data_IF_609712999894
#
_entry.id   IF_609712999894
#
_cell.length_a   1.000
_cell.length_b   1.000
_cell.length_c   1.000
_cell.angle_alpha   90.00
_cell.angle_beta   90.00
_cell.angle_gamma   90.00
#
_symmetry.space_group_name_H-M   'P 1'
#
loop_
_entity.id
_entity.type
_entity.pdbx_description
1 polymer ?
#
# COMPACT_ATOMS: atom_id res chain seq x y z
N UNK A 1 40.93 -25.82 15.27
CA UNK A 1 40.07 -26.12 16.47
C UNK A 1 39.33 -24.85 17.70
N UNK A 2 40.70 -24.35 18.14
CA UNK A 2 40.53 -23.48 18.88
C UNK A 2 40.63 -22.04 18.24
N UNK A 3 41.30 -21.59 17.50
CA UNK A 3 41.12 -20.44 16.33
C UNK A 3 39.66 -20.27 15.82
N UNK A 4 39.39 -21.60 15.44
CA UNK A 4 37.93 -21.59 14.43
C UNK A 4 36.90 -21.02 14.89
N UNK A 5 36.96 -21.83 16.43
CA UNK A 5 35.70 -21.46 17.02
C UNK A 5 36.03 -19.97 17.42
N UNK A 6 36.98 -19.46 17.82
CA UNK A 6 37.09 -18.05 18.18
C UNK A 6 36.76 -17.44 17.02
N UNK A 7 36.67 -17.59 15.66
CA UNK A 7 36.52 -16.35 14.44
C UNK A 7 35.08 -16.88 14.57
N UNK A 8 34.12 -18.44 14.40
CA UNK A 8 32.82 -18.11 14.51
C UNK A 8 32.04 -17.98 15.45
N UNK A 9 32.62 -17.27 17.04
CA UNK A 9 32.10 -16.15 17.80
C UNK A 9 32.21 -15.35 17.60
N UNK A 10 33.20 -14.32 16.91
CA UNK A 10 33.30 -13.42 16.77
C UNK A 10 32.61 -12.92 15.69
N UNK A 11 32.26 -13.81 14.34
CA UNK A 11 31.44 -13.47 13.25
C UNK A 11 29.88 -13.77 14.19
N UNK A 12 29.62 -14.23 14.82
CA UNK A 12 28.16 -14.64 15.50
C UNK A 12 27.82 -13.21 16.33
N UNK A 13 29.02 -12.83 16.90
CA UNK A 13 28.58 -11.32 17.88
C UNK A 13 28.91 -10.31 16.86
N UNK A 14 29.31 -9.71 15.77
CA UNK A 14 29.49 -9.11 14.96
C UNK A 14 27.75 -9.20 13.96
N UNK A 15 27.32 -10.43 13.84
CA UNK A 15 25.94 -10.43 13.31
C UNK A 15 25.07 -10.04 14.40
N UNK A 16 25.21 -10.03 15.30
CA UNK A 16 23.92 -10.11 16.24
C UNK A 16 23.98 -8.69 16.96
N UNK A 17 24.74 -7.76 17.22
CA UNK A 17 25.33 -6.39 17.20
C UNK A 17 25.43 -5.40 16.36
N UNK A 18 25.71 -6.24 14.98
CA UNK A 18 25.64 -4.90 13.32
C UNK A 18 24.08 -4.26 13.46
N UNK A 19 22.84 -5.35 13.61
CA UNK A 19 21.73 -4.05 13.36
C UNK A 19 21.18 -3.44 14.89
N UNK A 20 21.81 -3.84 15.94
CA UNK A 20 21.53 -2.46 17.30
C UNK A 20 22.31 -1.27 17.12
N UNK A 21 24.17 -1.81 16.41
CA UNK A 21 25.15 -0.05 15.61
C UNK A 21 24.24 0.60 14.75
N UNK A 22 23.70 0.33 13.58
CA UNK A 22 22.94 0.48 12.83
C UNK A 22 21.61 0.89 13.32
N UNK A 23 21.12 1.11 14.31
CA UNK A 23 19.60 1.56 15.30
C UNK A 23 19.34 2.97 14.77
N UNK A 24 18.48 2.97 14.38
CA UNK A 24 17.62 4.13 14.13
C UNK A 24 17.11 5.18 14.84
N UNK A 25 17.72 5.96 15.94
CA UNK A 25 17.10 6.67 16.95
C UNK A 25 16.93 8.23 16.55
N UNK A 26 16.31 8.24 14.88
CA UNK A 26 15.99 9.65 14.43
C UNK A 26 14.39 9.32 14.63
N UNK A 27 13.62 10.52 15.08
CA UNK A 27 12.41 10.94 15.28
C UNK A 27 11.75 10.99 14.04
N UNK A 28 10.50 11.21 13.97
CA UNK A 28 9.67 11.13 13.17
C UNK A 28 9.85 10.20 11.41
N UNK A 29 10.40 9.06 11.71
CA UNK A 29 10.69 8.68 10.75
C UNK A 29 9.19 7.93 9.77
N UNK A 30 9.65 7.18 8.59
CA UNK A 30 8.40 6.90 7.70
C UNK A 30 9.11 5.83 7.44
N UNK A 31 9.05 4.53 7.52
CA UNK A 31 9.02 3.17 7.49
C UNK A 31 8.83 3.39 5.15
N UNK A 32 10.24 2.60 4.94
CA UNK A 32 10.17 2.66 3.22
C UNK A 32 9.39 1.90 2.89
N UNK A 33 8.91 0.58 3.38
CA UNK A 33 8.16 -1.29 3.27
C UNK A 33 7.26 -0.45 3.31
N UNK A 34 6.39 0.04 4.33
CA UNK A 34 4.57 -0.10 4.70
C UNK A 34 4.48 1.17 4.90
N UNK A 35 5.24 2.45 4.60
CA UNK A 35 5.07 4.00 4.09
C UNK A 35 3.85 4.16 5.97
N UNK A 36 4.58 3.49 6.53
CA UNK A 36 4.18 3.95 8.26
C UNK A 36 4.27 4.92 8.96
N UNK A 37 4.44 5.42 9.48
CA UNK A 37 5.17 6.37 10.60
C UNK A 37 5.63 5.50 11.80
N UNK A 38 7.10 5.14 12.00
CA UNK A 38 8.07 4.73 12.97
C UNK A 38 7.35 5.07 14.57
N UNK A 39 7.34 3.69 15.19
CA UNK A 39 6.63 4.22 17.00
C UNK A 39 7.75 5.10 17.41
N UNK A 40 7.32 5.87 17.81
CA UNK A 40 8.31 7.13 18.73
C UNK A 40 9.03 6.00 20.23
N UNK A 41 9.89 6.65 20.81
CA UNK A 41 10.26 6.26 22.06
C UNK A 41 8.92 6.31 23.04
N UNK A 42 8.51 5.43 23.62
CA UNK A 42 7.51 5.22 24.66
C UNK A 42 7.43 6.53 25.60
N UNK A 43 6.95 7.75 25.99
CA UNK A 43 6.67 7.80 27.38
C UNK A 43 6.18 7.72 28.14
N UNK A 44 6.90 7.38 29.58
CA UNK A 44 6.46 6.76 30.84
C UNK A 44 5.32 7.71 31.27
N UNK A 45 4.33 7.07 31.45
CA UNK A 45 2.47 7.58 31.92
C UNK A 45 2.75 6.72 33.05
N UNK A 46 2.17 7.63 34.22
CA UNK A 46 2.21 7.07 35.77
C UNK A 46 0.74 6.33 35.57
N UNK A 47 0.00 6.60 34.49
CA UNK A 47 -1.62 6.32 34.85
C UNK A 47 -1.17 4.93 33.34
N UNK A 48 -0.31 5.12 32.77
CA UNK A 48 -0.17 3.09 32.01
C UNK A 48 0.06 2.19 32.38
N UNK A 49 -0.52 1.54 31.90
CA UNK A 49 -0.11 -0.26 32.74
C UNK A 49 1.39 -0.43 32.56
N UNK A 50 2.03 -1.16 32.98
CA UNK A 50 3.55 -1.66 32.86
C UNK A 50 3.43 -2.22 31.45
N UNK A 51 2.49 -2.91 31.22
CA UNK A 51 2.31 -4.08 29.77
C UNK A 51 2.25 -3.54 28.51
N UNK A 52 1.29 -2.08 28.99
CA UNK A 52 1.55 -1.13 27.48
C UNK A 52 2.83 -0.26 27.44
N UNK A 53 3.31 0.10 28.29
CA UNK A 53 4.42 0.64 28.27
C UNK A 53 5.75 -0.67 27.39
N UNK A 54 5.48 -1.90 28.06
CA UNK A 54 6.45 -2.68 27.66
C UNK A 54 6.21 -2.90 26.26
N UNK A 55 4.75 -3.24 25.89
CA UNK A 55 4.53 -3.42 24.41
C UNK A 55 5.30 -2.03 23.61
N UNK A 56 5.12 -0.79 23.67
CA UNK A 56 5.14 0.02 22.99
C UNK A 56 6.60 0.27 22.91
N UNK A 57 7.58 -0.19 24.07
CA UNK A 57 8.95 -0.28 23.44
C UNK A 57 9.53 -1.56 22.80
N UNK A 58 9.14 -2.67 23.31
CA UNK A 58 8.61 -3.59 21.91
C UNK A 58 9.02 -3.42 20.32
N UNK A 59 7.67 -2.53 20.34
CA UNK A 59 7.35 -1.69 18.88
C UNK A 59 8.20 -0.83 18.43
N UNK A 60 8.40 -0.12 19.53
CA UNK A 60 9.91 1.26 19.58
C UNK A 60 11.35 0.24 18.87
N UNK A 61 11.13 -0.91 19.20
CA UNK A 61 12.67 -1.58 19.21
C UNK A 61 12.58 -2.05 17.70
N UNK A 62 11.57 -2.92 17.74
CA UNK A 62 11.12 -3.65 16.36
C UNK A 62 11.14 -3.00 15.31
N UNK A 63 10.48 -1.94 15.29
CA UNK A 63 10.27 -0.67 13.88
C UNK A 63 11.88 0.07 13.28
N UNK A 64 12.87 0.27 14.41
CA UNK A 64 13.80 1.17 14.18
C UNK A 64 15.61 0.14 14.29
N UNK A 65 14.98 -1.65 14.54
CA UNK A 65 16.45 -2.12 14.42
C UNK A 65 17.23 -2.13 13.09
N UNK A 66 18.56 -1.82 13.01
CA UNK A 66 19.10 -1.71 11.67
C UNK A 66 18.77 -3.01 10.49
N UNK A 67 19.10 -2.53 9.33
CA UNK A 67 19.19 -3.52 8.40
C UNK A 67 17.58 -3.86 8.43
N UNK A 68 16.20 -3.77 9.25
CA UNK A 68 15.51 -4.28 9.01
C UNK A 68 14.72 -4.04 7.40
N UNK A 69 14.82 -3.11 6.66
CA UNK A 69 14.65 -2.97 5.30
C UNK A 69 15.21 -4.21 4.61
N UNK A 70 16.50 -4.22 4.91
CA UNK A 70 17.01 -4.99 3.90
C UNK A 70 16.30 -6.54 3.95
N UNK A 71 16.30 -6.92 5.11
CA UNK A 71 16.05 -8.12 5.91
C UNK A 71 14.69 -8.27 5.22
N UNK A 72 13.72 -7.55 5.56
CA UNK A 72 11.98 -7.70 5.16
C UNK A 72 12.40 -7.54 3.65
N UNK A 73 12.94 -7.09 2.73
CA UNK A 73 12.94 -6.89 1.29
C UNK A 73 13.64 -8.14 0.96
N UNK A 74 14.96 -8.42 1.56
CA UNK A 74 15.66 -9.69 0.65
C UNK A 74 14.39 -10.66 1.21
N UNK A 75 13.78 -10.98 1.99
CA UNK A 75 13.38 -12.10 2.74
C UNK A 75 11.82 -12.36 1.69
N UNK A 76 11.37 -11.15 1.07
CA UNK A 76 9.93 -10.68 0.49
C UNK A 76 10.51 -11.36 -1.04
N UNK A 77 11.87 -11.13 -2.03
CA UNK A 77 12.27 -11.45 -2.84
C UNK A 77 12.94 -13.06 -3.28
N UNK A 78 13.19 -13.31 -1.82
CA UNK A 78 14.00 -15.31 -1.86
C UNK A 78 12.59 -15.59 -1.79
N UNK A 79 11.30 -15.37 -1.45
CA UNK A 79 10.06 -16.14 -0.85
C UNK A 79 9.54 -16.16 -2.39
N UNK A 80 9.46 -14.76 -3.02
CA UNK A 80 8.78 -14.78 -4.49
C UNK A 80 9.30 -15.35 -5.81
N UNK A 81 11.15 -16.02 -5.45
CA UNK A 81 11.62 -15.94 -6.39
C UNK A 81 11.36 -17.63 -6.37
N UNK A 82 11.86 -18.27 -5.27
CA UNK A 82 12.14 -19.51 -4.81
C UNK A 82 10.39 -20.00 -4.72
N UNK A 83 9.24 -20.01 -4.46
CA UNK A 83 8.12 -20.33 -4.12
C UNK A 83 6.97 -19.27 -4.95
N UNK A 84 7.39 -18.25 -5.94
CA UNK A 84 6.22 -17.56 -6.00
C UNK A 84 5.12 -16.71 -4.97
N UNK A 85 5.84 -16.85 -3.89
CA UNK A 85 4.83 -16.17 -2.70
C UNK A 85 5.59 -14.88 -2.66
N UNK A 86 4.28 -13.48 -2.86
CA UNK A 86 4.86 -12.33 -2.03
C UNK A 86 4.10 -11.84 -0.72
N UNK A 87 4.67 -12.46 0.48
CA UNK A 87 4.36 -11.78 1.71
C UNK A 87 4.80 -10.88 1.97
N UNK A 88 3.29 -9.90 1.73
CA UNK A 88 3.59 -8.55 1.43
C UNK A 88 2.37 -7.99 2.91
N UNK A 89 2.38 -6.84 3.10
CA UNK A 89 1.16 -6.59 3.98
C UNK A 89 0.43 -5.84 3.10
N UNK A 90 0.76 -5.10 1.72
CA UNK A 90 -0.29 -4.47 1.72
C UNK A 90 -0.64 -4.93 -0.40
N UNK A 91 0.36 -5.77 -0.60
CA UNK A 91 0.75 -6.53 -2.19
C UNK A 91 0.61 -7.93 -2.13
N UNK A 92 0.11 -8.30 -3.25
CA UNK A 92 -0.41 -9.71 -3.66
C UNK A 92 0.66 -10.01 -4.94
N UNK A 93 0.61 -10.87 -5.31
CA UNK A 93 1.06 -11.50 -6.63
C UNK A 93 -0.54 -11.39 -7.80
N UNK A 94 -0.13 -11.07 -8.78
CA UNK A 94 -0.69 -11.54 -9.54
C UNK A 94 0.18 -12.62 -10.86
N UNK A 95 -0.86 -12.90 -11.96
CA UNK A 95 -0.15 -13.57 -13.20
C UNK A 95 0.68 -12.97 -13.84
N UNK A 96 1.66 -13.75 -14.08
CA UNK A 96 3.23 -13.06 -15.33
C UNK A 96 4.01 -12.04 -14.63
N UNK A 97 4.16 -12.10 -13.24
CA UNK A 97 4.84 -11.07 -12.45
C UNK A 97 4.11 -9.74 -12.36
N UNK A 98 2.91 -10.20 -12.76
CA UNK A 98 1.85 -8.55 -12.28
C UNK A 98 1.78 -8.72 -10.43
N UNK A 99 2.26 -7.55 -9.94
CA UNK A 99 1.79 -7.13 -8.38
C UNK A 99 0.84 -6.27 -8.47
N UNK A 100 -0.54 -6.33 -7.56
CA UNK A 100 -1.88 -5.75 -7.45
C UNK A 100 -1.46 -5.55 -5.48
N UNK A 101 -2.20 -4.24 -5.49
CA UNK A 101 -2.60 -4.24 -4.16
C UNK A 101 -3.54 -5.80 -3.57
N UNK A 102 -3.17 -6.01 -2.26
CA UNK A 102 -4.27 -6.77 -1.52
C UNK A 102 -5.67 -7.05 -2.07
N UNK A 103 -6.42 -7.78 -2.74
CA UNK A 103 -7.92 -7.37 -3.02
C UNK A 103 -8.39 -7.91 -1.89
N UNK A 104 -9.99 -7.02 -1.63
CA UNK A 104 -10.76 -7.19 -0.07
C UNK A 104 -11.82 -7.31 -0.79
N UNK A 105 -12.67 -7.68 -0.41
CA UNK A 105 -13.92 -8.11 -0.69
C UNK A 105 -14.20 -6.40 -0.93
N UNK A 106 -14.89 -6.01 -2.16
CA UNK A 106 -15.69 -4.95 -2.84
C UNK A 106 -16.88 -4.47 -1.91
N UNK A 107 -17.05 -4.23 -0.85
CA UNK A 107 -18.18 -3.54 -0.05
C UNK A 107 -18.53 -2.74 -1.09
N UNK A 108 -19.37 -2.15 -2.17
CA UNK A 108 -19.92 -0.74 -2.67
C UNK A 108 -20.63 0.02 -1.50
N UNK A 109 -20.35 1.07 -1.02
CA UNK A 109 -21.15 2.62 0.12
C UNK A 109 -21.66 2.43 -1.03
N UNK A 110 -23.07 2.34 -1.62
CA UNK A 110 -24.09 2.87 -2.36
C UNK A 110 -24.02 4.92 -1.84
N UNK A 111 -24.61 5.07 -0.76
CA UNK A 111 -24.70 6.19 -0.06
C UNK A 111 -23.51 6.73 -0.23
N UNK A 112 -21.75 6.72 0.36
CA UNK A 112 -20.98 7.43 0.08
C UNK A 112 -20.79 7.67 -1.50
N UNK A 113 -21.04 6.63 -2.68
CA UNK A 113 -20.91 6.78 -4.06
C UNK A 113 -21.57 7.89 -4.40
N UNK A 114 -23.08 8.29 -3.96
CA UNK A 114 -24.42 8.96 -4.13
C UNK A 114 -23.95 10.63 -3.34
N UNK A 115 -23.34 10.49 -2.30
CA UNK A 115 -22.95 11.58 -1.83
C UNK A 115 -21.93 12.32 -2.55
N UNK A 116 -20.94 11.43 -2.98
CA UNK A 116 -19.62 12.07 -3.75
C UNK A 116 -19.80 12.17 -5.17
N UNK A 117 -20.75 11.77 -5.65
CA UNK A 117 -21.14 12.11 -7.17
C UNK A 117 -21.85 13.44 -6.96
N UNK A 118 -22.88 13.81 -5.73
CA UNK A 118 -23.13 14.93 -5.25
C UNK A 118 -22.45 16.37 -5.29
N UNK A 119 -21.59 15.83 -4.40
CA UNK A 119 -20.18 16.64 -4.01
C UNK A 119 -19.48 16.98 -5.55
N UNK A 120 -19.78 16.17 -6.76
CA UNK A 120 -18.92 16.92 -7.81
C UNK A 120 -19.86 17.59 -8.59
N UNK A 121 -20.86 17.80 -8.65
CA UNK A 121 -22.37 18.24 -9.24
C UNK A 121 -22.46 19.64 -8.66
N UNK A 122 -21.63 19.80 -7.51
CA UNK A 122 -21.48 21.12 -6.91
C UNK A 122 -20.50 21.57 -6.84
N UNK A 123 -19.20 20.75 -7.30
CA UNK A 123 -18.02 21.53 -7.60
C UNK A 123 -18.19 22.01 -9.32
N UNK A 124 -18.75 21.48 -9.91
CA UNK A 124 -19.07 21.56 -11.58
C UNK A 124 -19.99 23.35 -11.31
N UNK A 125 -21.05 23.05 -10.77
CA UNK A 125 -21.90 24.18 -10.65
C UNK A 125 -20.92 25.34 -10.33
N UNK A 126 -20.25 25.30 -8.86
CA UNK A 126 -19.33 26.50 -8.46
C UNK A 126 -18.47 27.12 -9.28
N UNK A 127 -17.61 26.28 -10.28
CA UNK A 127 -16.97 26.48 -11.53
C UNK A 127 -17.58 27.21 -12.55
N UNK A 128 -18.94 26.79 -12.97
CA UNK A 128 -19.77 27.26 -13.94
C UNK A 128 -20.14 28.58 -13.58
N UNK A 129 -20.56 29.08 -12.60
CA UNK A 129 -20.82 29.92 -11.96
C UNK A 129 -19.93 31.33 -12.28
N UNK A 130 -18.61 30.69 -11.97
CA UNK A 130 -17.50 31.73 -11.87
C UNK A 130 -16.53 31.60 -13.56
N UNK A 131 -17.37 31.46 -14.53
CA UNK A 131 -17.26 30.77 -16.01
C UNK A 131 -15.65 30.16 -15.85
N UNK A 132 -15.62 29.06 -15.31
CA UNK A 132 -14.65 28.38 -15.54
C UNK A 132 -14.94 27.10 -16.04
N UNK A 133 -14.10 26.68 -16.68
CA UNK A 133 -14.15 25.45 -17.51
C UNK A 133 -14.32 24.04 -16.39
N UNK A 134 -15.34 22.90 -16.27
CA UNK A 134 -15.19 21.78 -15.16
C UNK A 134 -14.71 20.51 -15.93
N UNK A 135 -13.88 19.86 -15.79
CA UNK A 135 -14.17 18.66 -16.04
C UNK A 135 -13.54 17.56 -15.22
N UNK A 136 -14.43 16.52 -14.74
CA UNK A 136 -13.95 15.47 -14.42
C UNK A 136 -13.54 14.13 -14.38
N UNK A 137 -11.90 13.78 -14.58
CA UNK A 137 -11.60 12.72 -14.44
C UNK A 137 -11.66 11.65 -14.16
N UNK A 138 -12.18 10.46 -14.05
CA UNK A 138 -12.61 9.43 -13.42
C UNK A 138 -11.84 8.47 -13.50
N UNK A 139 -10.55 7.55 -13.10
CA UNK A 139 -9.10 7.08 -13.51
C UNK A 139 -9.97 5.59 -13.26
N UNK A 140 -9.37 4.52 -13.81
CA UNK A 140 -9.67 3.00 -13.25
C UNK A 140 -8.75 3.02 -12.20
N UNK A 141 -9.10 1.40 -11.64
CA UNK A 141 -7.97 1.08 -10.70
C UNK A 141 -7.33 0.49 -11.43
N UNK A 142 -5.34 -0.45 -11.10
CA UNK A 142 -4.62 -1.58 -11.74
C UNK A 142 -5.16 -2.53 -11.98
N UNK A 143 -6.31 -2.95 -10.90
CA UNK A 143 -6.98 -4.30 -11.26
C UNK A 143 -7.92 -4.18 -12.73
N UNK A 144 -8.39 -2.82 -12.63
CA UNK A 144 -9.47 -2.82 -13.61
C UNK A 144 -9.03 -2.74 -15.32
N UNK A 145 -7.87 -2.35 -15.30
CA UNK A 145 -7.14 -2.59 -16.93
C UNK A 145 -6.03 -3.77 -16.47
N UNK A 146 -5.78 -4.24 -15.62
CA UNK A 146 -4.73 -5.51 -15.73
C UNK A 146 -6.23 -6.84 -15.25
N UNK A 147 -7.10 -6.97 -15.50
CA UNK A 147 -8.14 -8.03 -14.82
C UNK A 147 -7.52 -9.17 -15.23
N UNK A 148 -6.96 -9.46 -16.29
CA UNK A 148 -6.36 -10.73 -16.64
C UNK A 148 -5.32 -11.23 -16.33
N UNK A 149 -4.82 -10.32 -15.31
CA UNK A 149 -3.07 -11.00 -14.71
C UNK A 149 -3.67 -10.85 -13.04
N UNK A 150 -4.92 -10.67 -13.06
CA UNK A 150 -5.29 -10.88 -11.47
C UNK A 150 -4.87 -12.40 -11.25
N UNK A 151 -4.74 -12.61 -9.17
CA UNK A 151 -4.62 -14.02 -9.00
C UNK A 151 -5.76 -15.07 -9.61
N UNK A 152 -5.42 -16.47 -9.64
CA UNK A 152 -6.69 -17.54 -9.84
C UNK A 152 -7.79 -16.84 -8.43
N UNK A 153 -8.92 -17.22 -9.18
CA UNK A 153 -9.71 -17.41 -7.90
C UNK A 153 -10.59 -16.30 -7.60
N UNK A 154 -9.63 -15.09 -7.87
CA UNK A 154 -10.38 -13.67 -7.62
C UNK A 154 -11.56 -13.47 -8.75
N UNK A 155 -12.45 -13.24 -8.19
CA UNK A 155 -13.66 -12.42 -9.43
C UNK A 155 -14.02 -10.86 -9.15
N UNK A 156 -13.02 -9.91 -9.65
CA UNK A 156 -13.30 -8.78 -9.21
C UNK A 156 -14.54 -8.15 -10.30
N UNK A 157 -15.27 -7.12 -9.51
CA UNK A 157 -16.61 -6.93 -9.65
C UNK A 157 -16.06 -5.29 -9.06
N UNK A 158 -16.19 -4.55 -10.18
CA UNK A 158 -16.51 -2.83 -10.23
C UNK A 158 -17.74 -2.16 -10.48
N UNK A 159 -18.68 -2.71 -9.47
CA UNK A 159 -20.09 -2.41 -8.73
C UNK A 159 -20.20 -0.70 -8.89
N UNK A 160 -18.62 -0.25 -8.07
CA UNK A 160 -18.90 1.01 -7.34
C UNK A 160 -18.51 2.06 -8.56
N UNK A 161 -17.70 1.83 -9.75
CA UNK A 161 -17.18 2.86 -10.73
C UNK A 161 -18.67 2.83 -12.14
N UNK A 162 -19.42 1.36 -12.03
CA UNK A 162 -20.86 1.39 -12.33
C UNK A 162 -21.64 2.67 -11.67
N UNK A 163 -21.52 2.05 -10.71
CA UNK A 163 -22.66 3.26 -9.90
C UNK A 163 -22.26 4.88 -9.91
N UNK A 164 -21.04 5.03 -10.47
CA UNK A 164 -20.41 6.37 -10.28
C UNK A 164 -20.55 6.62 -11.77
N UNK A 165 -20.53 6.29 -12.87
CA UNK A 165 -20.51 6.40 -13.75
C UNK A 165 -22.27 6.65 -14.36
N UNK A 166 -22.94 6.19 -13.30
CA UNK A 166 -24.03 6.08 -13.86
C UNK A 166 -25.13 7.82 -13.25
N UNK A 167 -24.38 7.90 -11.95
CA UNK A 167 -24.39 8.98 -11.28
C UNK A 167 -24.03 10.55 -11.70
N UNK A 168 -22.95 10.18 -12.70
CA UNK A 168 -22.01 11.29 -13.10
C UNK A 168 -22.54 12.19 -14.06
N UNK A 169 -23.66 10.71 -15.10
CA UNK A 169 -24.10 10.83 -16.22
C UNK A 169 -25.85 11.54 -15.65
N UNK A 170 -26.22 11.00 -14.91
CA UNK A 170 -27.93 11.28 -14.72
C UNK A 170 -27.67 12.74 -14.17
N UNK A 171 -26.74 13.21 -13.32
CA UNK A 171 -26.13 14.64 -12.85
C UNK A 171 -25.49 15.53 -14.46
N UNK A 172 -25.55 14.72 -15.37
CA UNK A 172 -24.84 15.91 -16.65
C UNK A 172 -23.64 16.30 -15.83
N UNK A 173 -22.80 16.05 -15.41
CA UNK A 173 -21.20 16.24 -15.14
C UNK A 173 -20.49 15.91 -16.09
N UNK A 174 -20.00 16.68 -16.52
CA UNK A 174 -18.73 17.16 -17.42
C UNK A 174 -17.72 16.18 -16.83
N UNK A 175 -17.55 15.03 -17.42
CA UNK A 175 -16.74 13.64 -17.12
C UNK A 175 -15.96 12.80 -18.22
N UNK A 176 -14.78 12.30 -17.76
CA UNK A 176 -13.99 11.20 -18.83
C UNK A 176 -13.96 9.90 -17.91
N UNK A 177 -14.54 9.12 -19.14
CA UNK A 177 -13.75 7.63 -18.09
C UNK A 177 -12.29 7.11 -19.28
N UNK A 178 -11.62 6.83 -18.25
CA UNK A 178 -10.39 6.65 -19.23
C UNK A 178 -9.99 5.30 -19.41
N UNK A 179 -10.72 4.44 -18.83
CA UNK A 179 -10.67 2.73 -18.34
C UNK A 179 -10.67 2.23 -19.90
N UNK A 180 -11.07 2.71 -20.84
CA UNK A 180 -11.38 1.81 -22.31
C UNK A 180 -9.83 2.18 -22.87
N UNK A 181 -9.57 3.44 -23.08
CA UNK A 181 -7.78 3.89 -23.91
C UNK A 181 -6.82 3.35 -22.74
N UNK A 182 -7.26 3.60 -21.35
CA UNK A 182 -6.26 2.72 -20.77
C UNK A 182 -5.97 1.16 -20.65
N UNK A 183 -7.42 0.23 -20.91
CA UNK A 183 -6.86 -1.71 -21.48
C UNK A 183 -6.47 -1.23 -22.77
N UNK A 184 -6.85 -0.29 -24.01
CA UNK A 184 -6.44 -0.19 -24.98
C UNK A 184 -4.78 -0.50 -25.20
N UNK A 185 -4.29 0.84 -24.50
CA UNK A 185 -2.81 1.26 -24.40
C UNK A 185 -1.76 0.31 -23.56
N UNK A 186 -2.78 -0.80 -22.99
CA UNK A 186 -1.90 -1.91 -21.89
C UNK A 186 -1.81 -2.97 -23.15
N UNK A 187 -2.26 -2.74 -24.06
CA UNK A 187 -1.93 -4.24 -24.80
C UNK A 187 -0.23 -4.01 -25.25
N UNK A 188 -0.58 -2.83 -25.62
CA UNK A 188 1.23 -2.81 -26.56
C UNK A 188 2.18 -1.76 -25.37
N UNK A 189 1.88 -0.87 -24.30
CA UNK A 189 3.00 -0.24 -23.13
C UNK A 189 2.35 -0.56 -21.65
N UNK A 190 3.41 -0.67 -21.07
CA UNK A 190 2.83 -0.42 -19.37
C UNK A 190 2.32 0.60 -19.14
N UNK A 191 1.15 0.74 -18.67
CA UNK A 191 0.27 1.68 -18.30
C UNK A 191 0.15 1.85 -16.36
N UNK A 192 0.46 0.96 -15.50
CA UNK A 192 1.02 0.80 -14.23
C UNK A 192 1.73 0.24 -13.80
#
# INVERSE_FOLDING_TARGET
MKKLNFITVIIFAVILLLPIITFNFKSNQISAIDNRKLTEFPAFNSNASVKEFVNDLNSYFNDRLGFRTLFISSSVLIQDKLFGVLVHPLYTNGKEGYVFLKLRPQLTDFEYVNEFVDFVAKLQTYCQERDAIFLFSLEPAKQTVYEQYLPKGVNYKNDRVKLMLSGLTEKNINSVYTAPALIEASKQTQVY
#
